data_IF_273812747213
#
_entry.id   IF_273812747213
#
_cell.length_a   1.000
_cell.length_b   1.000
_cell.length_c   1.000
_cell.angle_alpha   90.00
_cell.angle_beta   90.00
_cell.angle_gamma   90.00
#
_symmetry.space_group_name_H-M   'P 1'
#
loop_
_entity.id
_entity.type
_entity.pdbx_description
1 polymer ?
#
# COMPACT_ATOMS: atom_id res chain seq x y z
N UNK A 1 -16.64 8.96 9.93
CA UNK A 1 -15.46 10.04 8.95
C UNK A 1 -14.26 8.79 9.11
N UNK A 2 -13.77 8.44 8.28
CA UNK A 2 -12.52 7.58 8.56
C UNK A 2 -11.53 8.19 8.28
N UNK A 3 -10.81 8.17 9.19
CA UNK A 3 -9.08 8.60 9.06
C UNK A 3 -8.35 7.42 8.63
N UNK A 4 -7.72 8.43 7.03
CA UNK A 4 -6.73 7.42 6.39
C UNK A 4 -5.35 7.73 6.62
N UNK A 5 -4.15 6.82 7.53
CA UNK A 5 -3.12 7.04 7.24
C UNK A 5 -2.10 6.37 5.93
N UNK A 6 -1.55 7.71 5.30
CA UNK A 6 -1.24 7.01 3.57
C UNK A 6 0.50 7.06 4.13
N UNK A 7 0.77 5.80 4.06
CA UNK A 7 2.71 5.38 3.66
C UNK A 7 2.70 5.55 2.39
N UNK A 8 3.49 6.62 2.12
CA UNK A 8 3.98 6.79 0.65
C UNK A 8 5.73 6.30 0.36
N UNK A 9 5.89 5.66 -1.04
CA UNK A 9 7.35 5.53 -1.00
C UNK A 9 7.75 5.79 -2.22
N UNK A 10 8.83 6.87 -2.30
CA UNK A 10 9.41 7.60 -3.52
C UNK A 10 10.47 6.95 -4.22
N UNK A 11 10.13 6.30 -5.23
CA UNK A 11 11.40 5.65 -6.17
C UNK A 11 11.60 6.81 -7.61
N UNK A 12 13.01 7.11 -7.51
CA UNK A 12 13.86 7.98 -7.92
C UNK A 12 13.71 7.44 -9.25
N UNK A 13 13.00 7.96 -10.50
CA UNK A 13 12.82 7.50 -11.98
C UNK A 13 14.39 7.07 -12.91
N UNK A 14 14.77 6.35 -12.71
CA UNK A 14 15.88 5.24 -12.76
C UNK A 14 16.25 4.30 -14.12
N UNK A 15 16.77 3.86 -13.93
CA UNK A 15 17.07 2.18 -14.86
C UNK A 15 16.88 1.04 -13.47
N UNK A 16 16.80 1.45 -12.24
CA UNK A 16 16.23 0.73 -10.84
C UNK A 16 14.86 0.54 -10.65
N UNK A 17 14.11 1.47 -10.91
CA UNK A 17 12.78 1.68 -10.24
C UNK A 17 11.65 0.49 -10.48
N UNK A 18 12.17 -0.55 -11.64
CA UNK A 18 11.47 -1.89 -11.56
C UNK A 18 11.75 -2.71 -10.45
N UNK A 19 12.96 -2.71 -10.57
CA UNK A 19 13.14 -3.77 -9.22
C UNK A 19 13.83 -3.11 -8.12
N UNK A 20 13.07 -1.92 -7.76
CA UNK A 20 12.76 -1.28 -6.58
C UNK A 20 11.48 -1.67 -6.37
N UNK A 21 10.18 -1.97 -7.21
CA UNK A 21 8.97 -2.20 -7.09
C UNK A 21 8.97 -3.23 -6.78
N UNK A 22 9.82 -4.58 -7.51
CA UNK A 22 9.40 -6.24 -7.46
C UNK A 22 10.17 -6.32 -5.90
N UNK A 23 10.63 -5.37 -5.37
CA UNK A 23 11.44 -5.47 -3.68
C UNK A 23 10.21 -5.30 -3.04
N UNK A 24 9.49 -4.34 -3.58
CA UNK A 24 8.25 -3.54 -2.69
C UNK A 24 7.11 -4.77 -3.08
N UNK A 25 7.11 -5.37 -3.90
CA UNK A 25 5.89 -6.11 -4.29
C UNK A 25 6.62 -7.72 -3.38
N UNK A 26 7.61 -8.22 -3.68
CA UNK A 26 8.14 -9.26 -3.31
C UNK A 26 7.30 -8.80 -1.13
N UNK A 27 7.82 -7.88 -0.94
CA UNK A 27 7.90 -7.69 0.96
C UNK A 27 5.88 -7.86 1.22
N UNK A 28 5.23 -7.28 -0.36
CA UNK A 28 3.80 -7.29 0.05
C UNK A 28 3.84 -8.98 0.09
N UNK A 29 3.88 -9.37 -0.98
CA UNK A 29 3.92 -11.13 -1.23
C UNK A 29 4.30 -12.16 0.57
N UNK A 30 5.42 -11.42 1.01
CA UNK A 30 5.67 -12.22 2.00
C UNK A 30 4.91 -11.98 3.18
N UNK A 31 3.83 -11.02 3.42
CA UNK A 31 3.06 -10.35 4.86
C UNK A 31 1.49 -10.41 4.53
N UNK A 32 1.17 -10.49 3.02
CA UNK A 32 -0.42 -10.43 2.41
C UNK A 32 -0.78 -12.01 2.73
N UNK A 33 -2.00 -11.38 3.36
CA UNK A 33 -3.04 -12.86 2.81
C UNK A 33 -4.09 -12.98 2.33
N UNK A 34 -4.04 -12.02 1.74
CA UNK A 34 -4.89 -11.74 0.54
C UNK A 34 -4.72 -10.47 -0.23
N UNK A 35 -4.85 -10.49 -1.54
CA UNK A 35 -4.88 -9.27 -2.29
C UNK A 35 -5.58 -9.38 -3.43
N UNK A 36 -6.82 -8.52 -3.46
CA UNK A 36 -7.56 -8.17 -4.77
C UNK A 36 -7.09 -7.06 -5.42
N UNK A 37 -7.03 -7.03 -6.91
CA UNK A 37 -6.33 -5.77 -7.79
C UNK A 37 -7.60 -5.43 -8.28
N UNK A 38 -7.84 -4.35 -8.52
CA UNK A 38 -9.28 -3.62 -9.22
C UNK A 38 -8.16 -2.50 -9.93
N UNK A 39 -8.66 -2.90 -11.96
CA UNK A 39 -7.87 -2.49 -12.82
C UNK A 39 -8.91 -2.00 -13.58
N UNK A 40 -8.70 -1.11 -14.79
CA UNK A 40 -9.40 -1.42 -15.91
C UNK A 40 -9.67 -2.73 -16.62
N UNK A 41 -10.62 -3.52 -17.25
CA UNK A 41 -10.32 -4.22 -17.96
C UNK A 41 -10.08 -4.19 -19.58
N UNK A 42 -9.08 -4.55 -19.90
CA UNK A 42 -8.46 -4.43 -21.36
C UNK A 42 -7.67 -3.12 -21.05
N UNK A 43 -7.51 -2.08 -20.32
CA UNK A 43 -7.38 -1.17 -20.79
C UNK A 43 -8.23 -0.07 -20.61
N UNK A 44 -9.76 -0.87 -20.73
CA UNK A 44 -10.92 0.14 -20.50
C UNK A 44 -11.38 1.28 -19.75
N UNK A 45 -11.05 2.33 -19.71
CA UNK A 45 -11.46 2.96 -18.25
C UNK A 45 -12.66 3.29 -18.05
N UNK A 46 -13.40 2.78 -18.66
CA UNK A 46 -15.18 2.97 -18.43
C UNK A 46 -15.51 1.74 -18.38
N UNK A 47 -14.39 0.40 -18.37
CA UNK A 47 -15.25 -0.88 -17.68
C UNK A 47 -14.27 -1.78 -16.58
N UNK A 48 -14.37 -1.42 -15.76
CA UNK A 48 -13.48 -2.18 -14.26
C UNK A 48 -13.79 -3.17 -13.98
N UNK A 49 -12.70 -4.38 -13.54
CA UNK A 49 -12.71 -5.23 -12.85
C UNK A 49 -11.72 -5.31 -11.96
N UNK A 50 -12.09 -6.43 -10.49
CA UNK A 50 -11.63 -6.95 -9.26
C UNK A 50 -11.05 -8.22 -9.53
N UNK A 51 -9.95 -8.84 -9.34
CA UNK A 51 -9.40 -10.12 -9.84
C UNK A 51 -8.67 -10.23 -8.07
N UNK A 52 -8.81 -11.28 -7.89
CA UNK A 52 -7.41 -12.04 -7.02
C UNK A 52 -6.56 -12.03 -7.18
N UNK A 53 -5.32 -11.71 -6.39
CA UNK A 53 -3.77 -12.36 -7.02
C UNK A 53 -3.51 -13.32 -6.46
N UNK A 54 -2.82 -14.36 -7.24
CA UNK A 54 -2.55 -15.63 -6.38
C UNK A 54 -1.13 -15.84 -7.32
N UNK A 55 -0.48 -14.61 -6.08
CA UNK A 55 1.49 -15.01 -6.65
C UNK A 55 2.08 -14.35 -7.54
N UNK A 56 1.67 -13.66 -9.05
CA UNK A 56 2.13 -13.53 -10.03
C UNK A 56 2.51 -11.97 -10.07
N UNK A 57 3.28 -11.66 -9.27
CA UNK A 57 4.12 -10.48 -8.96
C UNK A 57 3.98 -9.26 -10.22
N UNK A 58 4.60 -9.74 -11.32
CA UNK A 58 4.52 -9.24 -12.65
C UNK A 58 3.63 -8.61 -13.45
N UNK A 59 2.44 -9.66 -12.84
CA UNK A 59 0.77 -9.21 -14.18
C UNK A 59 0.21 -8.18 -12.66
N UNK A 60 0.54 -7.99 -11.56
CA UNK A 60 0.33 -7.09 -10.10
C UNK A 60 1.18 -5.34 -10.56
N UNK A 61 1.95 -6.02 -11.13
CA UNK A 61 2.58 -4.56 -11.06
C UNK A 61 2.15 -3.68 -12.26
N UNK A 62 1.96 -4.87 -13.47
CA UNK A 62 1.03 -3.97 -14.64
C UNK A 62 0.21 -3.82 -14.61
N UNK A 63 -0.83 -4.09 -13.97
CA UNK A 63 -2.23 -3.83 -13.41
C UNK A 63 -2.59 -2.67 -12.58
N UNK A 64 -1.41 -2.81 -11.63
CA UNK A 64 -1.30 -1.28 -11.22
C UNK A 64 -0.59 0.15 -11.58
N UNK A 65 -0.25 -0.26 -12.93
CA UNK A 65 0.25 1.04 -13.73
C UNK A 65 -0.54 1.72 -14.46
N UNK A 66 -1.58 1.36 -14.41
CA UNK A 66 -2.80 1.80 -14.98
C UNK A 66 -3.15 2.91 -13.74
N UNK A 67 -3.86 4.37 -14.81
CA UNK A 67 -3.62 5.34 -13.44
C UNK A 67 -5.01 5.19 -12.56
N UNK A 68 -5.37 5.31 -11.46
CA UNK A 68 -6.30 5.33 -10.38
C UNK A 68 -6.52 3.74 -10.33
N UNK A 69 -5.67 2.61 -10.76
CA UNK A 69 -5.78 1.31 -10.41
C UNK A 69 -5.51 1.25 -9.00
N UNK A 70 -5.68 0.36 -8.39
CA UNK A 70 -5.32 -0.07 -6.31
C UNK A 70 -5.56 -1.53 -6.56
N UNK A 71 -4.78 -1.88 -5.50
CA UNK A 71 -5.20 -3.22 -5.07
C UNK A 71 -5.73 -3.29 -3.58
N UNK A 72 -6.86 -3.65 -3.25
CA UNK A 72 -7.05 -3.99 -1.80
C UNK A 72 -5.99 -5.01 -1.09
N UNK A 73 -5.56 -4.83 0.25
CA UNK A 73 -4.55 -5.96 0.37
C UNK A 73 -4.99 -6.07 2.25
N UNK A 74 -4.91 -7.22 2.54
CA UNK A 74 -4.89 -7.65 3.85
C UNK A 74 -3.69 -7.93 4.14
N UNK A 75 -3.08 -7.82 5.52
CA UNK A 75 -1.61 -8.12 5.34
C UNK A 75 -2.05 -9.12 7.40
N UNK A 76 -1.05 -9.80 7.76
CA UNK A 76 -0.83 -10.08 9.05
C UNK A 76 0.77 -9.92 9.43
N UNK A 77 0.56 -8.57 10.27
CA UNK A 77 1.78 -8.08 10.78
C UNK A 77 1.60 -8.75 12.67
N UNK A 78 2.43 -9.65 12.79
CA UNK A 78 2.42 -10.15 14.16
C UNK A 78 1.22 -11.08 14.03
N UNK A 79 -0.08 -10.22 15.51
CA UNK A 79 -0.98 -11.03 15.17
C UNK A 79 -2.12 -9.85 14.89
N UNK A 80 -1.88 -9.17 14.51
CA UNK A 80 -2.89 -8.09 13.84
C UNK A 80 -3.57 -7.70 12.50
N UNK A 81 -4.38 -8.11 11.64
CA UNK A 81 -4.71 -8.22 10.63
C UNK A 81 -5.39 -6.61 10.33
N UNK A 82 -4.50 -6.28 8.87
CA UNK A 82 -4.45 -5.03 8.51
C UNK A 82 -5.28 -5.08 7.76
N UNK A 83 -6.20 -3.92 6.96
CA UNK A 83 -6.17 -4.04 5.57
C UNK A 83 -5.67 -2.43 5.15
N UNK A 84 -4.90 -2.69 3.71
CA UNK A 84 -4.79 -1.42 3.13
C UNK A 84 -5.12 -1.03 1.73
N UNK A 85 -5.11 -0.33 1.04
CA UNK A 85 -5.25 0.00 -0.04
C UNK A 85 -3.96 0.39 -1.04
N UNK A 86 -3.12 -0.12 -1.67
CA UNK A 86 -1.88 0.55 -2.26
C UNK A 86 -2.63 0.63 -3.94
N UNK A 87 -1.84 1.96 -4.02
CA UNK A 87 -1.20 1.83 -5.33
C UNK A 87 -0.34 2.88 -6.02
N UNK A 88 -0.34 2.67 -7.31
CA UNK A 88 1.49 3.24 -7.78
C UNK A 88 1.08 4.19 -8.80
N UNK A 89 1.61 5.52 -8.32
CA UNK A 89 1.74 6.63 -9.48
C UNK A 89 2.46 6.93 -9.84
N UNK A 90 3.11 7.77 -11.01
CA UNK A 90 3.48 8.12 -11.95
C UNK A 90 4.14 9.72 -11.46
N UNK A 91 4.23 10.10 -11.12
CA UNK A 91 5.19 11.36 -10.86
C UNK A 91 5.98 11.77 -11.86
N UNK A 92 5.98 13.53 -11.80
CA UNK A 92 6.88 13.57 -13.29
C UNK A 92 8.21 13.00 -13.68
N UNK A 93 9.19 13.12 -12.42
CA UNK A 93 10.66 12.61 -11.59
C UNK A 93 10.37 11.61 -10.81
N UNK A 94 9.17 10.82 -10.57
CA UNK A 94 9.26 10.04 -9.65
C UNK A 94 8.29 9.03 -9.62
N UNK A 95 8.32 7.77 -8.72
CA UNK A 95 7.44 6.95 -8.64
C UNK A 95 6.83 6.58 -7.31
N UNK A 96 5.30 6.19 -7.26
CA UNK A 96 5.06 6.97 -5.76
C UNK A 96 4.41 5.56 -5.58
N UNK A 97 4.92 4.49 -4.63
CA UNK A 97 3.94 3.51 -4.29
C UNK A 97 3.18 4.13 -2.76
N UNK A 98 1.82 4.15 -3.07
CA UNK A 98 1.28 4.52 -1.76
C UNK A 98 0.50 3.49 -0.91
N UNK A 99 0.32 3.28 0.30
CA UNK A 99 -0.16 2.17 0.92
C UNK A 99 -1.36 3.73 1.96
N UNK A 100 -2.66 3.05 2.24
CA UNK A 100 -3.62 3.88 2.68
C UNK A 100 -4.14 2.77 3.49
N UNK A 101 -4.34 3.10 4.89
CA UNK A 101 -4.47 2.33 5.52
C UNK A 101 -5.70 3.03 6.26
N UNK A 102 -6.79 2.04 7.14
CA UNK A 102 -7.71 3.09 7.69
C UNK A 102 -7.34 3.26 9.45
N UNK A 103 -7.63 3.99 9.98
CA UNK A 103 -7.52 4.93 11.18
C UNK A 103 -7.81 3.36 12.35
N UNK A 104 -9.11 2.83 11.79
CA UNK A 104 -9.50 2.06 12.86
C UNK A 104 -8.85 0.52 12.88
N UNK A 105 -8.30 0.24 11.95
CA UNK A 105 -7.06 -0.86 12.07
C UNK A 105 -5.73 -0.73 12.51
N UNK A 106 -5.58 0.25 12.54
CA UNK A 106 -4.36 0.68 13.29
C UNK A 106 -4.70 1.26 14.89
N UNK A 107 -5.55 1.86 15.05
CA UNK A 107 -6.16 2.60 16.86
C UNK A 107 -7.38 2.83 16.62
N UNK A 108 -7.82 1.24 16.53
CA UNK A 108 -9.92 1.19 17.23
C UNK A 108 -10.13 2.05 18.16
N UNK A 109 -9.67 2.21 18.94
CA UNK A 109 -10.12 3.04 20.40
C UNK A 109 -8.78 4.02 20.59
N UNK A 110 -9.14 5.33 21.25
CA UNK A 110 -8.32 6.53 21.29
C UNK A 110 -7.93 6.10 22.70
N UNK A 111 -7.35 5.38 23.05
CA UNK A 111 -6.50 4.86 24.35
C UNK A 111 -5.42 5.19 24.86
N UNK A 112 -4.32 4.44 25.76
CA UNK A 112 -3.29 4.98 25.94
C UNK A 112 -2.56 3.63 25.18
N UNK A 113 -3.01 2.35 25.64
CA UNK A 113 -2.37 0.70 25.44
C UNK A 113 -2.36 1.23 24.26
N UNK A 114 -3.94 1.74 23.15
CA UNK A 114 -3.85 1.05 22.13
C UNK A 114 -3.41 2.22 20.89
N UNK A 115 -2.76 3.17 21.43
CA UNK A 115 -1.43 4.25 20.78
C UNK A 115 -0.18 3.89 20.55
N UNK A 116 0.20 2.74 21.80
CA UNK A 116 1.38 2.25 22.37
C UNK A 116 1.44 0.65 20.73
N UNK A 117 0.18 0.10 21.27
CA UNK A 117 -0.05 -0.62 20.32
C UNK A 117 -0.01 -0.20 18.65
N UNK A 118 -0.90 0.39 18.46
CA UNK A 118 -0.39 1.44 16.80
C UNK A 118 1.17 1.89 16.66
N UNK A 119 1.47 2.19 17.85
CA UNK A 119 3.23 2.56 17.49
C UNK A 119 3.98 1.38 17.45
N UNK A 120 3.71 0.34 17.79
CA UNK A 120 4.76 -0.71 18.39
C UNK A 120 4.16 -1.15 16.03
N UNK A 121 3.11 -1.86 15.71
CA UNK A 121 2.52 -2.05 14.59
C UNK A 121 3.24 -0.90 13.65
N UNK A 122 3.23 0.01 13.75
CA UNK A 122 4.04 1.52 12.58
C UNK A 122 5.40 1.00 12.97
N UNK A 123 6.34 0.53 13.84
CA UNK A 123 7.78 0.39 13.89
C UNK A 123 8.00 -1.20 13.23
N UNK A 124 7.43 -1.99 13.59
CA UNK A 124 7.23 -2.99 12.63
C UNK A 124 7.40 -2.94 11.17
N UNK A 125 6.27 -2.43 10.41
CA UNK A 125 6.14 -2.30 9.53
C UNK A 125 7.37 -1.48 8.90
N UNK A 126 7.78 -0.46 9.42
CA UNK A 126 9.11 0.70 9.36
C UNK A 126 10.42 -0.37 8.79
N UNK A 127 10.57 -0.73 10.21
CA UNK A 127 12.00 -1.95 10.22
C UNK A 127 11.67 -2.82 8.81
N UNK A 128 10.55 -3.55 8.68
CA UNK A 128 10.61 -4.46 7.58
C UNK A 128 10.27 -3.37 6.39
N UNK A 129 10.13 -2.22 6.12
CA UNK A 129 10.32 -1.34 4.68
C UNK A 129 11.96 -1.35 4.79
N UNK A 130 12.57 -0.70 5.72
CA UNK A 130 13.97 -0.24 5.80
C UNK A 130 14.79 -1.35 5.31
N UNK A 131 14.42 -2.67 5.99
CA UNK A 131 15.78 -3.92 5.63
C UNK A 131 15.11 -4.02 4.26
N UNK A 132 14.61 -4.45 3.66
CA UNK A 132 14.18 -5.05 2.32
C UNK A 132 13.62 -3.71 1.13
N UNK A 133 13.91 -2.51 1.58
CA UNK A 133 13.61 -1.70 -0.08
C UNK A 133 14.22 -0.33 0.31
N UNK A 134 15.25 -0.31 -1.02
CA UNK A 134 15.94 0.88 -1.45
C UNK A 134 14.97 1.94 -1.83
N UNK A 135 14.89 2.93 -1.35
CA UNK A 135 14.12 4.23 -1.53
C UNK A 135 14.89 5.25 -1.33
N UNK A 136 14.25 6.34 -2.32
CA UNK A 136 14.76 7.85 -1.99
C UNK A 136 14.32 8.53 -1.05
N UNK A 137 13.18 8.48 -0.97
CA UNK A 137 11.89 8.90 0.21
C UNK A 137 11.43 8.28 0.22
N UNK A 138 10.54 8.13 2.08
CA UNK A 138 9.34 7.92 2.30
C UNK A 138 8.70 8.78 2.94
N UNK A 139 7.87 9.07 3.24
CA UNK A 139 6.34 10.16 3.87
C UNK A 139 5.58 9.23 4.76
N UNK A 140 4.90 9.23 6.25
CA UNK A 140 3.96 9.20 6.30
C UNK A 140 2.81 10.63 6.43
N UNK A 141 1.67 10.68 5.67
CA UNK A 141 0.60 11.26 5.86
C UNK A 141 -0.72 10.78 6.58
N UNK A 142 -1.06 11.65 7.74
CA UNK A 142 -2.42 11.46 7.94
C UNK A 142 -3.44 12.43 7.31
N UNK A 143 -3.84 11.87 5.89
CA UNK A 143 -5.32 12.55 5.64
C UNK A 143 -6.54 12.48 6.68
N UNK A 144 -7.21 13.24 7.32
CA UNK A 144 -8.40 13.74 7.07
C UNK A 144 -9.22 13.82 6.34
N UNK A 145 -9.83 12.90 5.58
CA UNK A 145 -11.49 13.49 4.28
C UNK A 145 -11.67 12.05 4.12
N UNK A 146 -13.05 11.84 3.95
CA UNK A 146 -14.47 12.47 3.51
C UNK A 146 -15.47 11.93 4.28
N UNK A 147 -16.29 12.98 4.66
CA UNK A 147 -17.53 12.30 5.18
C UNK A 147 -18.85 11.92 4.35
N UNK A 148 -19.09 10.68 4.67
CA UNK A 148 -20.33 9.99 4.01
C UNK A 148 -21.08 10.91 3.62
N UNK A 149 -21.34 11.62 2.19
CA UNK A 149 -23.23 11.68 2.10
C UNK A 149 -23.19 10.43 1.35
#
# INVERSE_FOLDING_TARGET
MNTIIGLGIVLEASDKTIGQIENIMDLVDSYKTKMEITHPKEGDYHDWITETVDGNIYSTIEKLAYRTSYADIEFRIGDTDVEARMSITNETDALVVKFDIAEEHILPEKSVEHLESATQLMTQIFEIIDRNTVYAQWYLDGFTLRGSH
#
